data_IF_282964882512
#
_entry.id   IF_282964882512
#
_cell.length_a   1.000
_cell.length_b   1.000
_cell.length_c   1.000
_cell.angle_alpha   90.00
_cell.angle_beta   90.00
_cell.angle_gamma   90.00
#
_symmetry.space_group_name_H-M   'P 1'
#
loop_
_entity.id
_entity.type
_entity.pdbx_description
1 polymer ?
#
# COMPACT_ATOMS: atom_id res chain seq x y z
N UNK A 1 7.13 4.93 -12.29
CA UNK A 1 6.50 3.75 -12.17
C UNK A 1 5.27 4.15 -11.43
N UNK A 2 3.80 3.46 -11.66
CA UNK A 2 2.97 3.51 -11.21
C UNK A 2 2.72 2.90 -10.22
N UNK A 3 2.35 3.28 -8.81
CA UNK A 3 1.55 1.90 -8.20
C UNK A 3 0.12 2.09 -8.40
N UNK A 4 -0.29 0.82 -8.68
CA UNK A 4 -1.49 0.27 -9.03
C UNK A 4 -2.02 0.21 -7.14
N UNK A 5 -1.40 0.85 -6.53
CA UNK A 5 -2.39 0.19 -5.16
C UNK A 5 -3.57 0.71 -4.68
N UNK A 6 -3.99 2.06 -5.59
CA UNK A 6 -5.25 2.48 -5.34
C UNK A 6 -6.36 1.44 -5.94
N UNK A 7 -5.93 1.24 -7.21
CA UNK A 7 -6.95 0.18 -7.80
C UNK A 7 -7.15 -1.47 -6.85
N UNK A 8 -5.82 -1.83 -6.28
CA UNK A 8 -5.84 -3.03 -6.15
C UNK A 8 -7.11 -3.08 -4.21
N UNK A 9 -6.60 -2.03 -4.04
CA UNK A 9 -7.35 -1.36 -2.49
C UNK A 9 -9.10 -1.27 -3.12
N UNK A 10 -9.45 -0.61 -3.99
CA UNK A 10 -10.95 -0.64 -4.35
C UNK A 10 -11.50 -1.67 -5.03
N UNK A 11 -10.85 -2.30 -5.87
CA UNK A 11 -11.26 -4.09 -6.30
C UNK A 11 -10.96 -5.11 -4.97
N UNK A 12 -10.31 -4.94 -3.90
CA UNK A 12 -10.70 -5.12 -2.71
C UNK A 12 -11.45 -4.90 -1.55
N UNK A 13 -12.01 -4.29 -1.75
CA UNK A 13 -12.76 -3.16 -0.77
C UNK A 13 -12.03 -3.26 0.90
N UNK A 14 -10.49 -3.30 0.34
CA UNK A 14 -9.75 -2.49 1.83
C UNK A 14 -9.41 -1.03 1.82
N UNK A 15 -9.43 -0.48 3.32
CA UNK A 15 -9.53 0.78 3.53
C UNK A 15 -7.67 0.85 3.72
N UNK A 16 -7.19 2.15 3.16
CA UNK A 16 -6.46 2.79 3.42
C UNK A 16 -5.33 2.68 4.36
N UNK A 17 -6.29 2.50 6.16
CA UNK A 17 -6.01 2.90 7.02
C UNK A 17 -5.90 1.16 7.55
N UNK A 18 -6.33 0.48 7.13
CA UNK A 18 -5.97 -0.91 7.15
C UNK A 18 -5.08 -1.88 6.60
N UNK A 19 -4.91 -1.28 5.64
CA UNK A 19 -3.32 -1.48 5.13
C UNK A 19 -2.32 -1.36 5.88
N UNK A 20 -2.52 0.50 6.46
CA UNK A 20 -1.29 1.17 6.66
C UNK A 20 -0.84 0.17 8.10
N UNK A 21 -1.88 0.08 8.89
CA UNK A 21 -2.26 -1.14 10.31
C UNK A 21 -1.63 -2.19 10.03
N UNK A 22 -1.73 -2.72 9.32
CA UNK A 22 -1.14 -3.94 8.27
C UNK A 22 0.02 -4.19 8.53
N UNK A 23 0.72 -2.96 7.54
CA UNK A 23 1.88 -2.78 7.10
C UNK A 23 3.42 -1.98 8.13
N UNK A 24 2.38 -1.50 9.04
CA UNK A 24 2.72 -1.25 10.32
C UNK A 24 3.31 0.41 9.77
N UNK A 25 2.52 1.07 9.61
CA UNK A 25 3.22 2.46 9.49
C UNK A 25 1.72 3.37 9.17
N UNK A 26 2.48 4.67 9.45
CA UNK A 26 1.30 6.16 9.55
C UNK A 26 0.35 6.07 8.30
N UNK A 27 -1.12 6.10 8.60
CA UNK A 27 -2.01 6.46 7.80
C UNK A 27 -1.59 7.37 6.35
N UNK A 28 -0.96 8.45 6.68
CA UNK A 28 -0.47 9.25 6.02
C UNK A 28 1.01 9.15 5.34
N UNK A 29 1.34 7.64 5.39
CA UNK A 29 2.42 7.28 4.67
C UNK A 29 2.12 6.46 4.07
N UNK A 30 0.80 5.96 4.46
CA UNK A 30 0.37 4.82 3.47
C UNK A 30 -0.34 5.76 2.45
N UNK A 31 -0.71 6.77 2.42
CA UNK A 31 -1.64 7.55 1.44
C UNK A 31 -0.88 8.26 0.67
N UNK A 32 0.46 8.17 1.19
CA UNK A 32 1.21 8.90 0.32
C UNK A 32 1.63 8.14 -0.61
N UNK A 33 2.45 6.86 -0.45
CA UNK A 33 2.80 5.85 -1.29
C UNK A 33 0.98 5.04 -2.06
N UNK A 34 0.14 5.07 -1.69
CA UNK A 34 -0.90 5.13 -2.50
C UNK A 34 -0.90 5.80 -3.91
N UNK A 35 -0.92 6.79 -3.35
CA UNK A 35 -1.18 8.29 -4.12
C UNK A 35 -0.27 8.47 -4.82
N UNK A 36 1.34 7.72 -5.03
CA UNK A 36 2.50 8.16 -6.03
C UNK A 36 3.09 9.10 -5.28
N UNK A 37 2.93 9.71 -4.27
CA UNK A 37 3.50 11.03 -3.79
C UNK A 37 4.93 10.11 -3.12
N UNK A 38 5.36 9.09 -2.49
CA UNK A 38 6.29 8.74 -2.01
C UNK A 38 6.61 7.32 -2.90
N UNK A 39 7.75 7.08 -2.38
CA UNK A 39 7.99 5.84 -2.80
C UNK A 39 8.86 5.14 -1.53
N UNK A 40 8.12 3.55 -1.41
CA UNK A 40 8.04 3.07 -0.37
C UNK A 40 9.24 2.25 -0.71
N UNK A 41 10.39 2.18 0.69
CA UNK A 41 10.96 1.15 0.88
C UNK A 41 10.72 -0.60 0.35
N UNK A 42 12.07 -1.63 -0.14
CA UNK A 42 11.62 -2.49 -0.92
C UNK A 42 10.86 -3.23 0.54
N UNK A 43 11.42 -3.43 1.79
CA UNK A 43 10.94 -3.90 2.60
C UNK A 43 8.98 -3.27 2.90
N UNK A 44 8.90 -2.17 3.07
CA UNK A 44 7.22 -1.88 3.11
C UNK A 44 6.61 -2.37 2.07
N UNK A 45 7.25 -2.50 0.50
CA UNK A 45 6.62 -2.69 -0.80
C UNK A 45 6.42 -4.15 -1.22
N UNK A 46 7.04 -4.86 -0.34
CA UNK A 46 6.54 -6.17 -0.16
C UNK A 46 5.98 -6.47 1.11
N UNK A 47 5.71 -6.30 2.07
CA UNK A 47 4.69 -5.85 2.89
C UNK A 47 3.14 -5.36 2.47
N UNK A 48 3.08 -4.34 1.57
CA UNK A 48 2.14 -4.14 0.83
C UNK A 48 1.82 -5.14 -0.04
N UNK A 49 2.43 -5.77 -0.97
CA UNK A 49 2.13 -6.83 -1.83
C UNK A 49 2.14 -8.18 -0.56
N UNK A 50 2.60 -8.72 0.11
CA UNK A 50 1.71 -9.42 1.00
C UNK A 50 0.30 -9.28 1.29
N UNK A 51 0.09 -8.23 2.03
CA UNK A 51 -1.02 -7.57 2.82
C UNK A 51 -1.95 -7.58 1.81
N UNK A 52 -1.45 -7.41 0.45
CA UNK A 52 -2.70 -7.13 -0.71
C UNK A 52 -2.59 -8.68 -1.38
N UNK A 53 -1.84 -9.71 -1.05
CA UNK A 53 -1.90 -10.70 -1.65
C UNK A 53 -1.77 -10.90 -3.01
N UNK A 54 -0.63 -10.01 -3.59
CA UNK A 54 0.11 -9.71 -4.89
C UNK A 54 1.57 -9.74 -4.98
N UNK A 55 2.00 -9.97 -6.05
CA UNK A 55 3.43 -9.74 -6.22
C UNK A 55 3.99 -8.39 -6.76
N UNK A 56 5.29 -8.38 -6.95
CA UNK A 56 5.60 -6.82 -6.96
C UNK A 56 5.92 -6.45 -8.45
#
# INVERSE_FOLDING_TARGET
>A
MELRIREILESKDIKVSSLAETVGITRANMSNIVNGKSTPSLETLEKIANALGVDI
#
